data_IF_776488320765
#
_entry.id   IF_776488320765
#
_cell.length_a   1.000
_cell.length_b   1.000
_cell.length_c   1.000
_cell.angle_alpha   90.00
_cell.angle_beta   90.00
_cell.angle_gamma   90.00
#
_symmetry.space_group_name_H-M   'P 1'
#
loop_
_entity.id
_entity.type
_entity.pdbx_description
1 polymer ?
#
# COMPACT_ATOMS: atom_id res chain seq x y z
N UNK A 1 -30.59 26.60 8.95
CA UNK A 1 -29.26 27.39 8.26
C UNK A 1 -28.80 27.08 6.65
N UNK A 2 -28.60 27.34 5.75
CA UNK A 2 -28.44 26.67 4.79
C UNK A 2 -26.79 27.07 4.02
N UNK A 3 -26.43 26.14 4.05
CA UNK A 3 -24.80 26.25 3.96
C UNK A 3 -24.07 26.03 2.45
N UNK A 4 -25.27 25.55 1.74
CA UNK A 4 -24.59 25.07 -0.01
C UNK A 4 -25.54 25.30 -0.99
N UNK A 5 -25.90 25.40 -1.85
CA UNK A 5 -26.86 25.32 -2.65
C UNK A 5 -26.13 25.10 -4.14
N UNK A 6 -27.31 23.85 -5.15
CA UNK A 6 -26.38 23.26 -6.16
C UNK A 6 -24.91 23.17 -6.05
N UNK A 7 -24.86 22.34 -5.29
CA UNK A 7 -22.61 22.14 -4.77
C UNK A 7 -22.01 22.97 -5.03
N UNK A 8 -22.82 24.74 -4.68
CA UNK A 8 -21.79 25.41 -4.10
C UNK A 8 -21.32 26.17 -2.90
N UNK A 9 -20.63 26.61 -1.89
CA UNK A 9 -20.60 26.96 -0.68
C UNK A 9 -21.33 28.68 -0.59
N UNK A 10 -22.66 28.56 0.16
CA UNK A 10 -23.26 30.00 0.47
C UNK A 10 -22.32 30.91 1.20
N UNK A 11 -21.62 30.27 2.02
CA UNK A 11 -20.56 31.06 2.88
C UNK A 11 -18.97 30.43 2.58
N UNK A 12 -18.28 31.62 2.66
CA UNK A 12 -17.17 31.09 2.49
C UNK A 12 -16.38 30.30 3.72
N UNK A 13 -15.63 30.08 3.73
CA UNK A 13 -14.87 28.89 4.56
C UNK A 13 -14.74 30.00 6.12
N UNK A 14 -15.24 29.53 7.12
CA UNK A 14 -15.07 30.83 8.40
C UNK A 14 -13.87 30.16 9.34
N UNK A 15 -12.68 30.68 9.32
CA UNK A 15 -11.31 30.24 9.89
C UNK A 15 -10.14 30.21 9.10
N UNK A 16 -9.17 30.39 9.50
CA UNK A 16 -7.87 30.37 8.93
C UNK A 16 -7.76 28.72 8.46
N UNK A 17 -7.90 28.31 7.88
CA UNK A 17 -7.47 26.69 7.74
C UNK A 17 -5.49 26.83 8.02
N UNK A 18 -5.71 26.70 9.31
CA UNK A 18 -4.48 26.15 9.64
C UNK A 18 -4.29 24.95 9.31
N UNK A 19 -3.24 24.77 9.00
CA UNK A 19 -3.11 23.02 8.36
C UNK A 19 -3.28 22.35 9.24
N UNK A 20 -3.30 21.66 10.00
CA UNK A 20 -3.22 20.80 11.42
C UNK A 20 -2.51 19.43 10.31
N UNK A 21 -1.36 19.74 10.26
CA UNK A 21 -0.08 18.34 9.93
C UNK A 21 -0.26 17.68 10.99
N UNK A 22 -1.06 17.15 11.82
CA UNK A 22 -0.97 15.77 12.70
C UNK A 22 0.01 15.02 11.67
N UNK A 23 1.28 14.77 11.85
CA UNK A 23 2.20 13.58 12.15
C UNK A 23 1.24 12.39 12.38
N UNK A 24 0.39 11.81 11.42
CA UNK A 24 -0.04 10.55 11.56
C UNK A 24 1.38 9.22 11.65
N UNK A 25 2.55 9.62 11.53
CA UNK A 25 3.35 8.10 11.09
C UNK A 25 3.83 8.11 12.17
N UNK A 26 3.95 7.45 12.91
CA UNK A 26 4.58 6.28 14.04
C UNK A 26 5.26 5.69 13.88
N UNK A 27 5.59 5.49 12.66
CA UNK A 27 6.35 3.92 12.20
C UNK A 27 8.03 3.73 12.84
N UNK A 28 8.32 2.25 13.64
CA UNK A 28 9.62 2.26 13.91
C UNK A 28 10.49 1.90 12.98
N UNK A 29 11.47 2.62 13.02
CA UNK A 29 12.48 1.53 11.91
C UNK A 29 12.57 0.10 11.57
N UNK A 30 12.42 -0.23 10.26
CA UNK A 30 12.56 -1.47 9.18
C UNK A 30 13.34 -1.31 8.58
N UNK A 31 13.71 -3.05 7.90
CA UNK A 31 14.42 -2.90 6.71
C UNK A 31 14.01 -4.61 6.10
N UNK A 32 14.55 -4.63 5.44
CA UNK A 32 14.61 -6.46 4.81
C UNK A 32 14.08 -7.52 5.38
N UNK A 33 14.79 -7.37 7.11
CA UNK A 33 15.12 -8.48 7.99
C UNK A 33 13.52 -8.71 8.73
N UNK A 34 12.81 -7.78 8.34
CA UNK A 34 11.54 -7.74 9.27
C UNK A 34 10.84 -7.93 8.48
N UNK A 35 10.91 -8.38 6.99
CA UNK A 35 9.86 -8.80 6.17
C UNK A 35 9.97 -10.09 5.65
N UNK A 36 10.99 -10.76 6.39
CA UNK A 36 11.49 -12.36 6.17
C UNK A 36 10.43 -12.84 6.97
N UNK A 37 10.02 -13.88 6.09
CA UNK A 37 9.02 -15.08 6.62
C UNK A 37 10.17 -16.78 6.98
N UNK A 38 10.62 -17.40 7.78
CA UNK A 38 10.77 -18.25 8.09
C UNK A 38 9.78 -19.31 7.87
N UNK A 39 10.69 -20.26 6.79
CA UNK A 39 9.71 -21.71 6.23
C UNK A 39 9.43 -22.83 7.83
N UNK A 40 8.17 -23.19 7.64
CA UNK A 40 7.98 -23.86 9.38
C UNK A 40 6.78 -24.85 8.15
N UNK A 41 7.53 -24.90 7.27
CA UNK A 41 6.63 -26.39 6.48
C UNK A 41 6.51 -26.35 4.78
N UNK A 42 5.82 -27.59 4.12
CA UNK A 42 6.30 -27.12 2.81
C UNK A 42 4.70 -26.78 2.18
N UNK A 43 3.73 -26.38 3.03
CA UNK A 43 3.09 -25.50 2.07
C UNK A 43 2.10 -23.98 3.35
N UNK A 44 2.08 -22.88 2.36
CA UNK A 44 1.56 -22.00 2.76
C UNK A 44 0.17 -21.95 2.70
N UNK A 45 -0.23 -20.75 3.42
CA UNK A 45 -1.93 -20.09 2.95
C UNK A 45 -1.11 -18.55 2.20
N UNK A 46 -2.54 -18.40 1.40
CA UNK A 46 -1.99 -17.75 0.16
C UNK A 46 -3.33 -17.01 0.41
N UNK A 47 -3.48 -15.33 0.62
CA UNK A 47 -4.88 -14.84 0.00
C UNK A 47 -4.92 -15.04 -1.54
N UNK A 48 -6.51 -15.09 -2.04
CA UNK A 48 -6.52 -15.14 -3.37
C UNK A 48 -7.82 -14.28 -3.47
N UNK A 49 -6.90 -13.48 -4.68
CA UNK A 49 -8.08 -12.20 -4.65
C UNK A 49 -8.69 -12.89 -5.84
N UNK A 50 -10.05 -12.21 -5.23
CA UNK A 50 -11.24 -12.49 -6.30
C UNK A 50 -11.29 -11.37 -7.55
N UNK A 51 -11.42 -11.29 -8.44
CA UNK A 51 -11.94 -9.98 -9.31
C UNK A 51 -12.92 -9.59 -9.25
N UNK A 52 -12.54 -8.63 -9.44
CA UNK A 52 -13.42 -7.44 -9.15
C UNK A 52 -14.91 -7.70 -8.14
N UNK A 53 -13.92 -8.35 -6.99
CA UNK A 53 -14.74 -8.48 -5.63
C UNK A 53 -14.18 -7.88 -4.76
N UNK A 54 -14.84 -7.48 -3.68
CA UNK A 54 -13.82 -7.16 -1.92
C UNK A 54 -13.72 -8.20 -1.38
N UNK A 55 -14.05 -9.44 -1.74
CA UNK A 55 -13.72 -10.67 -0.87
C UNK A 55 -12.31 -11.48 -1.57
N UNK A 56 -11.68 -12.13 -0.52
CA UNK A 56 -10.74 -12.89 -0.79
C UNK A 56 -10.69 -14.42 -0.38
N UNK A 57 -10.34 -15.23 -1.05
CA UNK A 57 -10.35 -16.54 -0.60
C UNK A 57 -9.12 -16.99 -0.23
N UNK A 58 -9.00 -17.89 0.61
CA UNK A 58 -7.67 -18.68 1.21
C UNK A 58 -7.69 -19.61 0.10
N UNK A 59 -6.06 -20.03 0.13
CA UNK A 59 -6.03 -21.25 -0.54
C UNK A 59 -4.48 -21.99 -0.10
N UNK A 60 -4.65 -22.85 -0.25
CA UNK A 60 -3.33 -23.90 0.61
C UNK A 60 -2.18 -24.19 -0.82
N UNK A 61 -1.39 -23.84 -0.45
CA UNK A 61 0.14 -23.68 -1.68
C UNK A 61 1.51 -24.05 -1.14
N UNK A 62 1.88 -24.82 -2.03
CA UNK A 62 3.49 -25.30 -1.67
C UNK A 62 4.10 -24.00 -2.02
N UNK A 63 5.09 -24.10 -0.71
CA UNK A 63 5.99 -22.91 -0.33
C UNK A 63 6.88 -22.80 -1.16
N UNK A 64 6.96 -21.56 -1.37
CA UNK A 64 8.57 -21.11 -2.27
C UNK A 64 9.50 -21.01 -1.33
N UNK A 65 10.10 -21.48 -1.18
CA UNK A 65 11.19 -21.76 0.02
C UNK A 65 12.94 -21.38 -0.58
N UNK A 66 13.39 -20.23 -0.21
CA UNK A 66 14.89 -20.69 -0.30
C UNK A 66 15.60 -20.28 1.05
N UNK A 67 16.69 -20.63 1.03
CA UNK A 67 17.55 -20.32 2.59
C UNK A 67 16.71 -20.61 3.43
N UNK A 68 15.55 -21.46 3.94
CA UNK A 68 15.07 -21.68 4.84
C UNK A 68 14.04 -20.68 5.17
N UNK A 69 13.54 -19.94 4.31
CA UNK A 69 12.76 -18.79 4.13
C UNK A 69 11.46 -19.17 3.00
N UNK A 70 10.51 -18.38 3.02
CA UNK A 70 9.43 -18.36 1.97
C UNK A 70 10.08 -17.37 1.41
N UNK A 71 9.80 -17.09 -0.10
CA UNK A 71 10.18 -16.19 -0.82
C UNK A 71 9.37 -15.89 -1.42
N UNK A 72 9.13 -14.76 -2.30
CA UNK A 72 7.65 -14.74 -3.65
C UNK A 72 8.54 -15.62 -4.74
N UNK A 73 7.33 -15.56 -5.67
CA UNK A 73 7.36 -16.34 -6.86
C UNK A 73 6.36 -15.37 -7.63
N UNK A 74 6.87 -14.69 -8.73
CA UNK A 74 6.60 -13.93 -9.28
C UNK A 74 5.84 -14.82 -10.75
N UNK A 75 6.32 -16.44 -11.21
CA UNK A 75 6.00 -16.78 -11.92
C UNK A 75 4.35 -17.69 -11.85
N UNK A 76 4.01 -17.64 -10.62
CA UNK A 76 2.80 -18.61 -9.76
C UNK A 76 2.21 -17.08 -9.20
N UNK A 77 2.41 -15.95 -9.57
CA UNK A 77 2.02 -14.78 -8.98
C UNK A 77 1.71 -14.71 -7.24
N UNK A 78 2.72 -15.60 -6.22
CA UNK A 78 2.76 -15.69 -5.09
C UNK A 78 3.40 -14.30 -4.87
N UNK A 79 2.93 -13.59 -4.20
CA UNK A 79 3.73 -11.96 -3.78
C UNK A 79 3.83 -12.11 -2.09
N UNK A 80 4.51 -11.28 -1.73
CA UNK A 80 4.38 -11.16 -0.30
C UNK A 80 3.86 -9.67 0.03
N UNK A 81 2.93 -10.11 1.10
CA UNK A 81 2.32 -8.77 1.48
C UNK A 81 2.50 -8.44 3.35
N UNK A 82 2.52 -7.50 3.27
CA UNK A 82 3.27 -6.51 4.85
C UNK A 82 2.14 -5.93 5.02
N UNK A 83 1.79 -5.89 6.61
CA UNK A 83 1.14 -4.56 7.11
C UNK A 83 2.11 -4.19 8.41
N UNK A 84 2.26 -3.18 8.28
CA UNK A 84 3.24 -2.17 8.64
C UNK A 84 2.64 -1.16 9.60
N UNK A 85 2.41 -1.21 11.38
CA UNK A 85 2.00 -0.84 12.49
C UNK A 85 2.39 0.56 12.79
N UNK A 86 1.96 1.94 12.21
CA UNK A 86 2.07 2.62 11.88
C UNK A 86 1.53 4.26 13.14
N UNK A 87 1.01 3.58 14.27
CA UNK A 87 0.19 4.57 14.96
C UNK A 87 1.10 4.49 16.20
N UNK A 88 1.49 3.91 16.78
CA UNK A 88 1.92 3.39 18.02
C UNK A 88 3.55 3.20 18.42
N UNK A 89 3.83 3.35 17.21
CA UNK A 89 5.43 2.94 17.31
C UNK A 89 5.71 1.41 18.01
N UNK A 90 4.95 0.25 18.05
CA UNK A 90 5.14 -0.80 18.34
C UNK A 90 6.26 -1.41 17.49
N UNK A 91 6.31 -1.41 16.39
CA UNK A 91 7.35 -2.37 15.27
C UNK A 91 7.10 -3.06 15.09
N UNK A 92 5.25 -3.81 15.51
CA UNK A 92 4.99 -4.58 14.50
C UNK A 92 4.70 -4.63 12.98
N UNK A 93 4.98 -6.07 12.66
CA UNK A 93 5.05 -5.83 11.14
C UNK A 93 4.05 -7.44 11.11
N UNK A 94 2.62 -7.34 10.42
CA UNK A 94 2.05 -8.65 9.94
C UNK A 94 2.71 -9.14 8.32
N UNK A 95 3.16 -10.15 8.49
CA UNK A 95 3.16 -10.86 6.72
C UNK A 95 2.07 -11.86 6.42
N UNK A 96 1.86 -11.73 5.49
CA UNK A 96 1.57 -12.91 4.67
C UNK A 96 1.89 -13.42 3.13
N UNK A 97 1.27 -14.01 2.41
CA UNK A 97 1.43 -13.93 0.55
C UNK A 97 0.14 -14.23 0.53
N UNK A 98 0.03 -13.36 -0.80
CA UNK A 98 -1.26 -12.96 -1.61
C UNK A 98 -0.71 -13.21 -3.21
N UNK A 99 -1.77 -13.58 -4.18
CA UNK A 99 -1.72 -14.01 -5.58
C UNK A 99 -3.40 -12.75 -6.16
N UNK A 100 -2.88 -12.45 -7.67
CA UNK A 100 -3.86 -11.82 -8.00
C UNK A 100 -3.77 -10.27 -8.56
N UNK A 101 -2.09 -10.14 -7.58
CA UNK A 101 -1.80 -8.66 -8.44
C UNK A 101 -0.65 -8.62 -9.91
N UNK A 102 -0.05 -10.20 -10.30
CA UNK A 102 0.20 -10.09 -11.12
C UNK A 102 1.81 -9.60 -11.14
N UNK A 103 2.33 -8.80 -10.40
CA UNK A 103 3.04 -8.14 -10.28
C UNK A 103 4.67 -8.73 -10.77
N UNK A 104 5.47 -8.45 -11.49
CA UNK A 104 6.50 -9.57 -11.97
C UNK A 104 7.74 -8.51 -11.26
N UNK A 105 8.02 -7.54 -10.76
CA UNK A 105 9.18 -6.96 -10.42
C UNK A 105 8.03 -5.67 -9.65
N UNK A 106 9.21 -5.14 -8.44
CA UNK A 106 8.65 -3.95 -7.40
C UNK A 106 7.57 -4.38 -6.82
N UNK A 107 6.80 -2.86 -6.04
CA UNK A 107 6.15 -2.75 -5.01
C UNK A 107 5.11 -1.89 -5.19
N UNK A 108 3.91 -2.24 -4.47
CA UNK A 108 3.13 -0.83 -4.14
C UNK A 108 2.67 -0.78 -3.04
N UNK A 109 2.34 0.30 -1.91
CA UNK A 109 2.31 0.54 -0.79
C UNK A 109 1.12 1.47 -0.71
N UNK A 110 0.37 1.54 0.24
CA UNK A 110 -0.74 1.97 0.73
C UNK A 110 -1.17 2.50 2.54
N UNK A 111 -1.45 3.51 2.57
CA UNK A 111 -1.81 4.23 4.04
C UNK A 111 -3.21 3.77 4.08
N UNK A 112 -3.79 3.89 3.18
CA UNK A 112 -5.40 3.71 3.14
C UNK A 112 -5.46 2.49 3.12
N UNK A 113 -5.42 2.06 4.14
CA UNK A 113 -5.39 0.69 4.91
C UNK A 113 -6.70 0.16 5.50
N UNK A 114 -8.18 -0.43 4.46
CA UNK A 114 -9.37 0.55 5.46
C UNK A 114 -9.48 -0.70 6.97
N UNK A 115 -9.92 0.00 7.55
CA UNK A 115 -10.13 -0.41 8.93
C UNK A 115 -8.72 -0.19 9.75
N UNK A 116 -7.67 -0.54 9.59
CA UNK A 116 -6.92 -0.61 10.23
C UNK A 116 -5.64 0.97 10.41
N UNK A 117 -5.87 1.23 9.04
CA UNK A 117 -5.05 2.09 8.53
C UNK A 117 -3.50 2.50 8.68
N UNK A 118 -3.25 1.21 8.55
CA UNK A 118 -1.81 0.55 8.63
C UNK A 118 -1.31 1.35 7.58
N UNK A 119 0.09 1.17 7.11
CA UNK A 119 1.13 0.80 6.03
C UNK A 119 1.03 -0.48 5.64
N UNK A 120 -0.14 -0.62 4.08
CA UNK A 120 0.29 -1.95 3.69
C UNK A 120 0.88 -1.82 2.13
N UNK A 121 1.86 -3.10 2.59
CA UNK A 121 2.78 -2.74 1.13
C UNK A 121 2.42 -4.52 0.50
N UNK A 122 2.56 -5.12 -1.15
CA UNK A 122 2.91 -6.26 -1.57
C UNK A 122 3.90 -5.86 -2.83
N UNK A 123 4.45 -6.94 -2.67
CA UNK A 123 5.66 -6.62 -3.65
C UNK A 123 6.14 -8.25 -4.11
N UNK A 124 6.94 -7.85 -5.39
CA UNK A 124 8.00 -9.10 -5.89
C UNK A 124 9.63 -9.37 -5.19
N UNK A 125 9.88 -8.02 -4.60
CA UNK A 125 11.02 -7.88 -3.68
C UNK A 125 10.69 -7.23 -2.35
N UNK A 126 11.68 -7.50 -1.44
CA UNK A 126 11.37 -7.23 -0.08
C UNK A 126 12.16 -5.59 -0.11
N UNK A 127 12.77 -5.12 -0.95
CA UNK A 127 13.65 -4.32 -1.24
C UNK A 127 13.24 -3.12 -1.53
N UNK A 128 12.12 -3.56 -2.43
CA UNK A 128 11.38 -2.53 -3.19
C UNK A 128 9.96 -1.97 -2.39
N UNK A 129 9.82 -3.02 -1.38
CA UNK A 129 8.68 -3.23 -0.38
C UNK A 129 8.51 -2.38 0.86
N UNK A 130 10.44 -2.45 0.85
CA UNK A 130 10.59 -1.24 2.33
C UNK A 130 10.71 0.16 1.60
N UNK A 131 11.07 0.30 -0.02
CA UNK A 131 11.13 2.11 -0.46
C UNK A 131 10.17 1.95 -0.94
N UNK A 132 9.17 1.21 -0.95
CA UNK A 132 7.93 1.79 -1.59
C UNK A 132 6.97 2.31 0.34
N UNK A 133 6.98 1.76 1.25
CA UNK A 133 6.65 1.58 2.73
C UNK A 133 7.50 2.98 3.21
N UNK A 134 8.52 3.45 2.98
CA UNK A 134 9.43 4.18 3.49
C UNK A 134 8.90 5.22 2.69
N UNK A 135 8.32 5.56 1.68
CA UNK A 135 7.67 6.42 0.53
C UNK A 135 6.42 7.06 0.90
N UNK A 136 5.65 6.26 1.35
CA UNK A 136 4.48 5.89 1.95
C UNK A 136 4.49 6.92 3.48
N UNK A 137 5.64 6.75 4.03
CA UNK A 137 6.10 7.35 5.68
C UNK A 137 6.21 8.85 5.45
N UNK A 138 7.58 8.45 4.35
CA UNK A 138 8.40 10.20 4.57
C UNK A 138 7.18 11.16 3.89
N UNK A 139 6.33 10.62 3.22
CA UNK A 139 4.77 11.47 3.09
C UNK A 139 4.14 11.78 3.76
N UNK A 140 3.93 11.04 5.09
CA UNK A 140 3.26 11.84 6.24
C UNK A 140 1.81 10.79 5.99
N UNK A 141 1.80 9.54 4.79
CA UNK A 141 0.74 9.15 3.98
C UNK A 141 0.18 9.09 2.78
N UNK A 142 -0.01 8.01 2.31
CA UNK A 142 -0.13 7.84 0.89
C UNK A 142 -0.17 6.77 0.28
N UNK A 143 0.09 7.12 -1.54
CA UNK A 143 0.50 5.36 -2.10
C UNK A 143 1.60 5.54 -3.09
N UNK A 144 2.61 4.63 -3.19
CA UNK A 144 3.71 4.77 -3.48
C UNK A 144 3.31 3.46 -4.38
N UNK A 145 4.60 3.80 -5.78
CA UNK A 145 5.19 2.57 -6.26
C UNK A 145 6.49 2.22 -6.41
N UNK A 146 7.88 1.30 -5.82
CA UNK A 146 8.84 1.56 -6.21
C UNK A 146 9.46 0.10 -6.80
N UNK A 147 10.34 0.65 -7.26
CA UNK A 147 11.04 -0.68 -8.57
C UNK A 147 12.67 -0.75 -8.32
N UNK A 148 13.36 -1.68 -7.89
CA UNK A 148 15.32 -1.75 -8.23
C UNK A 148 15.26 -0.45 -6.79
N UNK A 149 14.93 -0.19 -5.72
CA UNK A 149 15.08 0.86 -4.99
C UNK A 149 14.66 2.24 -5.23
N UNK A 150 13.83 2.13 -5.79
CA UNK A 150 13.77 3.60 -6.41
C UNK A 150 11.84 3.83 -6.55
N UNK A 151 11.51 4.87 -6.12
CA UNK A 151 9.98 5.33 -5.99
C UNK A 151 9.60 5.77 -7.36
N UNK A 152 8.66 5.23 -8.43
CA UNK A 152 8.73 5.12 -9.69
C UNK A 152 7.24 6.44 -9.72
N UNK A 153 6.10 6.60 -8.49
CA UNK A 153 5.52 7.36 -8.56
C UNK A 153 4.41 7.25 -7.31
N UNK A 154 3.95 8.12 -6.73
CA UNK A 154 4.00 8.78 -5.58
C UNK A 154 2.59 9.68 -5.40
N UNK A 155 1.85 9.01 -4.83
CA UNK A 155 0.28 10.32 -3.86
C UNK A 155 0.26 10.20 -2.44
N UNK A 156 0.89 11.98 -2.19
CA UNK A 156 0.66 12.14 -0.64
C UNK A 156 -0.65 12.28 -0.10
N UNK A 157 -1.00 11.71 0.66
CA UNK A 157 -2.20 11.85 1.82
C UNK A 157 -1.78 12.30 3.31
N UNK A 158 -1.58 13.72 3.49
CA UNK A 158 -0.92 14.10 4.65
C UNK A 158 -1.93 14.01 5.92
N UNK A 159 -3.00 13.75 5.46
CA UNK A 159 -3.94 14.37 6.37
C UNK A 159 -4.45 12.95 6.97
N UNK A 160 -3.87 12.79 8.01
CA UNK A 160 -4.06 11.43 8.84
C UNK A 160 -3.95 10.61 7.65
N UNK A 161 -2.68 10.29 6.75
CA UNK A 161 -2.56 9.35 5.78
C UNK A 161 -3.37 8.78 4.89
N UNK A 162 -4.91 9.87 4.71
CA UNK A 162 -6.03 9.28 4.20
C UNK A 162 -6.41 10.18 2.69
N UNK A 163 -6.45 11.44 3.58
CA UNK A 163 -6.57 12.30 2.51
C UNK A 163 -5.78 13.39 1.88
N UNK A 164 -6.11 14.48 1.20
CA UNK A 164 -5.22 15.59 0.24
C UNK A 164 -5.38 16.78 1.05
N UNK A 165 -5.15 18.03 1.26
CA UNK A 165 -5.26 19.31 0.62
C UNK A 165 -5.14 19.68 -0.69
N UNK A 166 -5.07 18.97 -1.58
CA UNK A 166 -4.36 19.60 -2.86
C UNK A 166 -6.00 19.74 -3.73
N UNK A 167 -5.46 20.38 -4.73
CA UNK A 167 -6.85 19.93 -5.60
C UNK A 167 -6.91 18.69 -6.70
N UNK A 168 -8.43 18.66 -6.64
CA UNK A 168 -8.48 17.17 -7.66
C UNK A 168 -8.54 16.81 -8.20
N UNK A 169 -7.64 17.57 -9.23
CA UNK A 169 -6.96 17.33 -10.94
C UNK A 169 -5.65 17.04 -10.29
N UNK A 170 -4.54 17.54 -9.54
CA UNK A 170 -3.70 16.88 -8.71
C UNK A 170 -3.54 15.46 -8.32
N UNK A 171 -4.73 15.37 -7.56
CA UNK A 171 -4.74 14.06 -7.04
C UNK A 171 -4.89 13.07 -8.13
N UNK A 172 -6.12 13.54 -9.24
CA UNK A 172 -6.32 12.60 -10.78
C UNK A 172 -5.37 12.31 -11.02
N UNK A 173 -4.43 12.91 -11.60
CA UNK A 173 -3.01 13.21 -11.75
C UNK A 173 -2.07 12.08 -11.93
N UNK A 174 -1.57 12.19 -9.90
CA UNK A 174 -1.16 11.18 -9.32
C UNK A 174 -1.72 10.26 -9.36
N UNK A 175 -2.70 10.10 -9.09
CA UNK A 175 -3.70 8.42 -9.01
C UNK A 175 -2.99 8.07 -10.82
N UNK A 176 -3.52 8.46 -11.51
CA UNK A 176 -3.00 7.77 -13.11
C UNK A 176 -1.57 7.69 -12.90
N UNK A 177 -0.62 8.13 -12.84
CA UNK A 177 0.47 8.09 -12.58
C UNK A 177 0.86 6.57 -11.95
N UNK A 178 0.30 6.64 -10.38
CA UNK A 178 0.07 5.79 -9.54
C UNK A 178 -0.17 4.15 -10.84
N UNK A 179 -0.94 4.01 -11.05
CA UNK A 179 -1.49 3.44 -11.95
C UNK A 179 -0.86 2.64 -13.29
N UNK A 180 -0.23 3.87 -13.88
CA UNK A 180 0.69 3.52 -14.84
C UNK A 180 1.84 2.74 -14.48
N UNK A 181 2.30 3.67 -13.25
CA UNK A 181 3.53 2.80 -12.79
C UNK A 181 3.30 1.17 -12.46
N UNK A 182 2.21 0.93 -11.73
CA UNK A 182 1.67 -0.52 -11.55
C UNK A 182 1.78 -1.57 -12.56
N UNK A 183 1.25 -1.02 -13.86
CA UNK A 183 1.12 -1.63 -14.27
C UNK A 183 2.55 -1.98 -15.55
N UNK A 184 3.27 -1.06 -15.11
CA UNK A 184 4.66 -0.85 -15.69
C UNK A 184 5.50 -1.97 -15.36
N UNK A 185 4.93 -2.40 -13.82
CA UNK A 185 5.62 -3.75 -13.21
C UNK A 185 4.55 -4.70 -13.96
N UNK A 186 3.74 -5.15 -14.41
CA UNK A 186 3.26 -6.26 -14.91
C UNK A 186 1.80 -6.19 -13.96
N UNK A 187 1.28 -5.23 -13.22
CA UNK A 187 0.13 -5.46 -12.05
C UNK A 187 -1.03 -5.33 -13.48
N UNK A 188 -2.09 -6.58 -13.71
CA UNK A 188 -3.00 -6.68 -14.46
C UNK A 188 -4.44 -5.80 -13.75
N UNK A 189 -4.62 -5.68 -12.79
CA UNK A 189 -5.48 -5.61 -11.92
C UNK A 189 -5.80 -3.41 -12.23
N UNK A 190 -7.30 -3.65 -12.64
CA UNK A 190 -7.60 -1.57 -12.74
C UNK A 190 -7.30 -0.93 -11.57
N UNK A 191 -7.83 -1.49 -10.55
CA UNK A 191 -7.57 -0.42 -9.41
C UNK A 191 -7.01 -1.33 -8.46
N UNK A 192 -5.33 -1.61 -8.34
CA UNK A 192 -4.69 -2.36 -7.55
C UNK A 192 -4.46 -1.65 -5.88
N UNK A 193 -4.48 -0.63 -5.93
CA UNK A 193 -4.99 0.13 -4.58
C UNK A 193 -6.36 0.01 -3.67
N UNK A 194 -7.12 -0.48 -4.12
CA UNK A 194 -8.62 -0.61 -4.05
C UNK A 194 -8.44 -2.03 -3.45
N UNK A 195 -7.73 -3.23 -4.38
CA UNK A 195 -7.28 -4.36 -3.62
C UNK A 195 -6.47 -4.27 -2.77
N UNK A 196 -5.32 -3.26 -2.14
CA UNK A 196 -4.55 -3.40 -1.20
C UNK A 196 -5.06 -2.67 0.13
N UNK A 197 -5.89 -2.09 -0.05
CA UNK A 197 -7.01 -1.11 1.17
C UNK A 197 -7.85 -2.27 1.84
#
# INVERSE_FOLDING_TARGET
RRVCEGGCPILPPQGNAQAFHLSSMNVRPYDRLALSIPAQGSRVRVMDLIPDQILTAMVLLDAPVAEGRIVQDTDRDLLKIAVIERHRRTGRIGLGLVRGFSLKRGALASSVAHDSHNILCVGADDGDMVAAARAVEVMGGGLAVACDGEVLARLALPIGGLMSDRPLEEIASGWESLRFAARQLGCTLHEPFMHLS
#
